data_IF_297221688720
#
_entry.id   IF_297221688720
#
_cell.length_a   1.000
_cell.length_b   1.000
_cell.length_c   1.000
_cell.angle_alpha   90.00
_cell.angle_beta   90.00
_cell.angle_gamma   90.00
#
_symmetry.space_group_name_H-M   'P 1'
#
loop_
_entity.id
_entity.type
_entity.pdbx_description
1 polymer ?
#
# COMPACT_ATOMS: atom_id res chain seq x y z
N UNK A 1 -2.53 8.79 6.47
CA UNK A 1 -1.77 8.75 5.62
C UNK A 1 -1.55 6.98 5.92
N UNK A 2 -1.70 5.89 4.77
CA UNK A 2 -1.40 4.57 5.03
C UNK A 2 0.15 4.55 4.16
N UNK A 3 0.69 3.70 5.32
CA UNK A 3 2.26 3.45 4.80
C UNK A 3 2.18 2.02 4.13
N UNK A 4 2.36 2.30 2.61
CA UNK A 4 2.40 1.04 1.63
C UNK A 4 3.97 1.14 1.15
N UNK A 5 4.70 1.19 2.05
CA UNK A 5 6.18 1.76 1.10
C UNK A 5 7.29 0.96 2.08
N UNK A 6 6.87 1.03 3.53
CA UNK A 6 7.83 0.36 4.32
C UNK A 6 8.57 -1.39 4.15
N UNK A 7 10.22 -1.01 3.78
CA UNK A 7 10.38 -2.39 3.32
C UNK A 7 11.25 -3.46 4.63
N UNK A 8 11.00 -3.00 6.42
CA UNK A 8 11.26 -3.40 7.27
C UNK A 8 10.54 -4.45 7.43
N UNK A 9 11.58 -5.89 7.93
CA UNK A 9 10.89 -7.24 7.45
C UNK A 9 9.98 -7.83 8.50
N UNK A 10 9.82 -7.06 9.59
CA UNK A 10 9.06 -7.00 10.63
C UNK A 10 7.34 -6.60 10.21
N UNK A 11 7.57 -5.56 9.48
CA UNK A 11 6.37 -4.97 8.78
C UNK A 11 6.30 -5.42 7.84
N UNK A 12 6.76 -5.70 6.52
CA UNK A 12 6.51 -7.10 5.69
C UNK A 12 6.06 -8.59 5.73
N UNK A 13 6.45 -9.16 7.10
CA UNK A 13 6.29 -10.34 7.69
C UNK A 13 4.64 -10.26 8.29
N UNK A 14 4.26 -9.11 8.77
CA UNK A 14 2.96 -8.99 9.65
C UNK A 14 1.70 -8.55 7.95
N UNK A 15 2.35 -9.18 6.98
CA UNK A 15 1.51 -8.57 5.51
C UNK A 15 1.32 -7.16 5.20
N UNK A 16 1.81 -5.82 5.58
CA UNK A 16 2.00 -4.39 5.93
C UNK A 16 2.54 -3.56 5.12
N UNK A 17 2.77 -2.47 4.76
CA UNK A 17 3.92 -1.53 4.41
C UNK A 17 3.98 -1.74 2.79
N UNK A 18 5.69 -2.54 2.37
CA UNK A 18 5.62 -2.38 1.26
C UNK A 18 5.28 -4.08 0.40
N UNK A 19 4.68 -4.62 1.46
CA UNK A 19 4.33 -6.24 0.96
C UNK A 19 3.08 -6.17 0.36
N UNK A 20 1.97 -5.25 0.38
CA UNK A 20 1.28 -4.62 -0.27
C UNK A 20 0.98 -4.04 -1.96
N UNK A 21 2.30 -4.35 -2.56
CA UNK A 21 2.65 -3.76 -3.42
C UNK A 21 2.52 -5.45 -4.18
N UNK A 22 2.74 -6.15 -3.86
CA UNK A 22 2.09 -7.57 -4.47
C UNK A 22 0.49 -8.09 -4.51
N UNK A 23 0.01 -7.53 -4.06
CA UNK A 23 -1.76 -7.42 -4.27
C UNK A 23 -2.32 -6.07 -3.97
N UNK A 24 -2.53 -5.50 -5.37
CA UNK A 24 -3.56 -4.84 -6.01
C UNK A 24 -4.40 -4.56 -5.62
N UNK A 25 -5.42 -5.57 -5.23
CA UNK A 25 -6.99 -6.09 -4.93
C UNK A 25 -7.29 -5.98 -3.47
N UNK A 26 -6.19 -6.35 -2.42
CA UNK A 26 -6.42 -5.97 -0.88
C UNK A 26 -6.17 -4.65 -0.93
N UNK A 27 -5.25 -3.62 -1.42
CA UNK A 27 -4.83 -2.28 -1.33
C UNK A 27 -6.40 -1.56 -1.76
N UNK A 28 -7.00 -2.43 -2.56
CA UNK A 28 -8.41 -1.48 -3.61
C UNK A 28 -9.22 -1.46 -1.89
N UNK A 29 -9.67 -2.94 -1.79
CA UNK A 29 -10.67 -3.45 -0.38
C UNK A 29 -10.12 -2.42 0.60
N UNK A 30 -8.46 -2.06 0.94
CA UNK A 30 -8.21 -1.26 2.68
C UNK A 30 -8.41 0.05 2.20
N UNK A 31 -7.95 0.70 1.10
CA UNK A 31 -8.26 1.91 1.04
C UNK A 31 -9.96 2.48 0.87
N UNK A 32 -10.40 1.63 -0.26
CA UNK A 32 -11.80 1.95 -0.14
C UNK A 32 -12.79 1.95 1.48
N UNK A 33 -12.50 0.84 2.35
CA UNK A 33 -13.08 0.68 3.71
C UNK A 33 -12.46 2.34 4.55
N UNK A 34 -11.17 2.20 4.30
CA UNK A 34 -10.73 3.43 5.47
C UNK A 34 -11.35 4.72 4.71
N UNK A 35 -11.61 5.27 3.53
CA UNK A 35 -11.96 6.31 2.93
C UNK A 35 -13.93 6.20 3.17
N UNK A 36 -14.27 5.00 3.20
CA UNK A 36 -15.54 5.20 3.92
C UNK A 36 -16.08 5.30 4.87
N UNK A 37 -15.62 5.50 6.13
CA UNK A 37 -14.92 5.75 7.36
C UNK A 37 -15.01 6.43 8.15
N UNK A 38 -14.17 7.59 7.29
CA UNK A 38 -13.49 8.77 7.33
C UNK A 38 -13.65 10.15 7.00
N UNK A 39 -14.29 11.17 7.71
CA UNK A 39 -14.53 12.14 6.81
C UNK A 39 -13.14 13.42 6.76
N UNK A 40 -11.80 13.12 6.97
CA UNK A 40 -10.92 13.79 6.64
C UNK A 40 -10.00 12.98 5.36
N UNK A 41 -9.50 14.05 4.25
CA UNK A 41 -8.76 13.04 3.31
C UNK A 41 -7.80 11.82 3.33
N UNK A 42 -7.91 11.12 2.67
CA UNK A 42 -6.99 10.25 3.36
C UNK A 42 -5.62 10.13 1.71
N UNK A 43 -4.66 9.85 2.34
CA UNK A 43 -3.51 9.91 1.65
C UNK A 43 -2.52 8.71 1.64
N UNK A 44 -1.68 8.16 0.69
CA UNK A 44 -0.89 6.97 0.83
C UNK A 44 0.40 7.48 0.62
N UNK A 45 1.34 6.50 1.36
CA UNK A 45 2.87 6.61 0.88
C UNK A 45 3.46 5.34 0.13
N UNK A 46 3.63 5.66 -0.57
CA UNK A 46 4.13 4.38 -1.44
C UNK A 46 5.66 3.78 -2.28
N UNK A 47 5.72 3.16 -2.95
CA UNK A 47 6.58 3.12 -3.56
C UNK A 47 6.42 2.63 -4.73
N UNK A 48 7.25 2.85 -6.06
CA UNK A 48 7.00 2.66 -7.52
C UNK A 48 6.16 1.10 -7.47
N UNK A 49 6.99 0.14 -7.22
CA UNK A 49 6.60 -0.96 -6.84
C UNK A 49 7.66 -2.04 -5.86
N UNK A 50 7.65 -3.26 -5.71
CA UNK A 50 7.94 -4.48 -5.06
C UNK A 50 9.12 -5.06 -5.40
N UNK A 51 9.28 -4.86 -6.71
CA UNK A 51 10.76 -5.16 -7.87
C UNK A 51 10.54 -4.39 -8.74
N UNK A 52 11.74 -4.93 -9.84
CA UNK A 52 11.64 -4.35 -11.11
C UNK A 52 10.19 -5.37 -12.17
N UNK A 53 9.67 -6.48 -11.56
CA UNK A 53 8.63 -7.18 -12.22
C UNK A 53 7.15 -6.62 -12.35
N UNK A 54 7.48 -5.82 -10.82
CA UNK A 54 6.35 -5.13 -9.80
C UNK A 54 6.25 -3.75 -10.17
N UNK A 55 6.33 -3.39 -11.11
CA UNK A 55 6.08 -1.95 -10.86
C UNK A 55 5.03 -1.37 -11.43
N UNK A 56 4.29 -0.18 -10.45
CA UNK A 56 2.81 0.43 -10.80
C UNK A 56 2.51 1.97 -10.98
N UNK A 57 3.28 2.62 -10.59
CA UNK A 57 3.66 3.56 -10.29
C UNK A 57 4.40 4.43 -11.87
N UNK A 58 3.60 4.22 -13.07
CA UNK A 58 4.38 4.56 -14.38
C UNK A 58 3.39 6.27 -14.23
N UNK A 59 4.76 6.43 -15.10
CA UNK A 59 3.74 8.06 -15.66
C UNK A 59 2.83 7.67 -16.91
#
# INVERSE_FOLDING_TARGET
DINMGCPVSKVVSCEAGARWLLDPDKIYEMVSAVVARVAKPVTVKMRIGWDHEHIYAVE
#
